data_IF_645631945015
#
_entry.id   IF_645631945015
#
_cell.length_a   1.000
_cell.length_b   1.000
_cell.length_c   1.000
_cell.angle_alpha   90.00
_cell.angle_beta   90.00
_cell.angle_gamma   90.00
#
_symmetry.space_group_name_H-M   'P 1'
#
loop_
_entity.id
_entity.type
_entity.pdbx_description
1 polymer ?
#
# COMPACT_ATOMS: atom_id res chain seq x y z
N UNK A 1 -15.57 -2.69 -7.32
CA UNK A 1 -15.86 -1.42 -7.90
C UNK A 1 -16.16 -0.23 -7.76
N UNK A 2 -15.72 0.92 -8.31
CA UNK A 2 -14.89 1.90 -8.37
C UNK A 2 -16.14 2.86 -7.97
N UNK A 3 -16.59 3.30 -7.10
CA UNK A 3 -17.24 4.82 -6.98
C UNK A 3 -17.04 6.26 -6.88
N UNK A 4 -17.80 7.18 -7.58
CA UNK A 4 -17.44 8.55 -7.74
C UNK A 4 -18.42 9.03 -7.67
N UNK A 5 -18.10 10.64 -6.81
CA UNK A 5 -19.14 11.59 -6.64
C UNK A 5 -17.79 12.79 -6.69
N UNK A 6 -18.42 13.97 -7.10
CA UNK A 6 -18.13 15.56 -7.66
C UNK A 6 -18.83 16.37 -6.95
N UNK A 7 -18.40 17.38 -5.82
CA UNK A 7 -19.22 18.23 -5.28
C UNK A 7 -18.67 20.03 -5.32
N UNK A 8 -19.59 20.85 -5.78
CA UNK A 8 -18.32 22.19 -5.96
C UNK A 8 -19.59 22.88 -5.30
N UNK A 9 -20.14 22.60 -3.63
CA UNK A 9 -20.76 23.71 -2.75
C UNK A 9 -19.59 24.17 -1.97
N UNK A 10 -18.24 24.09 -1.76
CA UNK A 10 -17.15 24.94 -2.20
C UNK A 10 -16.76 25.17 -3.87
N UNK A 11 -17.24 26.49 -3.77
CA UNK A 11 -16.87 26.87 -5.41
C UNK A 11 -15.26 27.05 -5.25
N UNK A 12 -14.22 27.65 -4.48
CA UNK A 12 -12.66 27.64 -5.23
C UNK A 12 -12.18 26.78 -4.37
N UNK A 13 -12.80 25.49 -3.84
CA UNK A 13 -12.04 24.11 -3.74
C UNK A 13 -12.89 23.21 -3.92
N UNK A 14 -13.37 22.97 -4.92
CA UNK A 14 -14.48 21.30 -5.28
C UNK A 14 -13.57 20.37 -5.13
N UNK A 15 -14.64 19.73 -4.45
CA UNK A 15 -14.36 18.01 -3.58
C UNK A 15 -14.84 17.16 -4.91
N UNK A 16 -13.75 15.76 -5.18
CA UNK A 16 -13.82 14.63 -5.32
C UNK A 16 -13.97 13.64 -4.06
N UNK A 17 -14.64 12.56 -3.96
CA UNK A 17 -15.19 11.55 -3.38
C UNK A 17 -14.70 10.16 -4.38
N UNK A 18 -13.55 9.09 -3.97
CA UNK A 18 -13.76 7.80 -4.85
C UNK A 18 -14.13 6.68 -3.40
N UNK A 19 -14.35 5.86 -3.68
CA UNK A 19 -14.32 4.32 -2.73
C UNK A 19 -14.15 3.28 -3.66
N UNK A 20 -13.49 2.59 -3.57
CA UNK A 20 -13.20 0.97 -3.90
C UNK A 20 -12.18 -0.19 -3.30
N UNK A 21 -12.82 -1.28 -2.91
CA UNK A 21 -11.97 -2.21 -1.98
C UNK A 21 -11.01 -2.38 -2.92
N UNK A 22 -9.60 -2.77 -2.14
CA UNK A 22 -8.85 -3.15 -2.88
C UNK A 22 -8.13 -4.10 -0.94
N UNK A 23 -7.15 -4.65 -1.41
CA UNK A 23 -6.14 -5.23 -0.52
C UNK A 23 -7.32 -5.51 1.04
N UNK A 24 -7.86 -6.58 0.92
CA UNK A 24 -8.95 -6.55 1.78
C UNK A 24 -10.04 -5.89 2.82
N UNK A 25 -9.64 -4.56 2.05
CA UNK A 25 -10.37 -2.85 3.15
C UNK A 25 -11.17 -2.21 2.08
N UNK A 26 -11.50 -1.29 2.68
CA UNK A 26 -12.06 -0.25 1.81
C UNK A 26 -11.16 0.91 1.32
N UNK A 27 -10.34 1.41 0.47
CA UNK A 27 -10.23 2.33 0.21
C UNK A 27 -10.69 3.90 -0.19
N UNK A 28 -10.61 4.48 0.58
CA UNK A 28 -11.39 6.04 0.36
C UNK A 28 -10.32 7.01 -0.16
N UNK A 29 -10.78 8.10 -1.18
CA UNK A 29 -9.79 9.33 -1.83
C UNK A 29 -10.81 10.10 -1.71
N UNK A 30 -9.98 11.53 -1.42
CA UNK A 30 -10.80 12.33 -1.36
C UNK A 30 -9.65 13.39 -1.69
N UNK A 31 -10.17 14.52 -2.84
CA UNK A 31 -9.13 15.15 -3.18
C UNK A 31 -9.66 16.62 -4.00
N UNK A 32 -9.22 17.51 -3.39
CA UNK A 32 -9.99 19.06 -3.59
C UNK A 32 -8.93 19.78 -4.07
N UNK A 33 -9.79 20.76 -4.99
CA UNK A 33 -9.17 22.17 -5.58
C UNK A 33 -8.97 21.75 -7.61
N UNK A 34 -9.13 20.62 -7.31
CA UNK A 34 -9.20 20.45 -9.28
C UNK A 34 -10.17 20.18 -9.49
N UNK A 35 -10.18 20.47 -11.30
CA UNK A 35 -11.68 20.02 -12.22
C UNK A 35 -12.33 18.76 -11.98
N UNK A 36 -13.36 18.39 -12.37
CA UNK A 36 -13.95 17.25 -12.30
C UNK A 36 -13.80 16.09 -13.40
N UNK A 37 -12.95 16.01 -14.78
CA UNK A 37 -12.21 15.04 -15.19
C UNK A 37 -10.61 15.12 -14.77
N UNK A 38 -10.59 15.99 -14.33
CA UNK A 38 -8.97 15.93 -13.87
C UNK A 38 -8.63 14.66 -12.67
N UNK A 39 -10.08 15.14 -11.82
CA UNK A 39 -10.14 14.24 -10.85
C UNK A 39 -10.47 12.86 -11.11
N UNK A 40 -11.59 13.18 -12.02
CA UNK A 40 -12.20 11.56 -11.82
C UNK A 40 -11.49 10.73 -12.67
N UNK A 41 -9.96 11.08 -13.40
CA UNK A 41 -9.05 10.39 -14.24
C UNK A 41 -8.07 10.30 -12.70
N UNK A 42 -7.62 10.89 -12.14
CA UNK A 42 -6.78 10.70 -10.85
C UNK A 42 -7.17 9.79 -9.99
N UNK A 43 -8.33 9.78 -9.71
CA UNK A 43 -9.44 8.47 -8.54
C UNK A 43 -9.26 7.08 -9.74
N UNK A 44 -9.47 7.08 -10.48
CA UNK A 44 -9.02 5.88 -11.35
C UNK A 44 -8.07 5.24 -11.62
N UNK A 45 -6.77 6.07 -12.09
CA UNK A 45 -5.76 5.84 -11.84
C UNK A 45 -5.07 5.17 -10.36
N UNK A 46 -5.41 6.17 -9.58
CA UNK A 46 -5.35 5.46 -8.33
C UNK A 46 -5.85 4.27 -7.75
N UNK A 47 -6.96 3.84 -8.49
CA UNK A 47 -7.60 2.32 -8.14
C UNK A 47 -7.08 1.44 -9.52
N UNK A 48 -7.09 1.69 -10.52
CA UNK A 48 -6.02 0.56 -11.41
C UNK A 48 -4.37 0.50 -10.29
N UNK A 49 -3.66 1.46 -10.13
CA UNK A 49 -2.51 1.17 -9.22
C UNK A 49 -2.73 0.49 -8.03
N UNK A 50 -4.00 0.56 -7.14
CA UNK A 50 -3.95 -0.33 -6.36
C UNK A 50 -4.41 -1.59 -6.16
N UNK A 51 -4.95 -1.92 -7.33
CA UNK A 51 -4.98 -3.25 -8.11
C UNK A 51 -4.03 -3.86 -8.32
N UNK A 52 -2.98 -3.30 -9.12
CA UNK A 52 -1.78 -3.82 -9.36
C UNK A 52 -1.22 -4.18 -7.99
N UNK A 53 -1.05 -3.29 -7.15
CA UNK A 53 -0.27 -3.39 -5.92
C UNK A 53 -1.20 -4.85 -5.25
N UNK A 54 -2.24 -4.90 -5.04
CA UNK A 54 -2.71 -6.26 -4.35
C UNK A 54 -2.58 -7.61 -5.80
N UNK A 55 -2.84 -7.73 -6.66
CA UNK A 55 -2.38 -8.34 -7.55
C UNK A 55 -0.59 -9.13 -7.16
N UNK A 56 -0.22 -8.21 -6.93
CA UNK A 56 1.37 -8.49 -6.44
C UNK A 56 2.01 -9.12 -5.04
N UNK A 57 1.08 -8.33 -3.77
CA UNK A 57 1.23 -8.53 -2.65
C UNK A 57 0.47 -9.01 -1.85
N UNK A 58 -0.89 -10.22 -2.67
CA UNK A 58 -1.88 -10.68 -1.99
C UNK A 58 -1.47 -12.00 -1.98
N UNK A 59 -0.85 -12.51 -0.53
CA UNK A 59 -0.85 -14.09 -0.11
C UNK A 59 -1.81 -15.09 -0.30
N UNK A 60 -2.75 -14.75 -0.58
CA UNK A 60 -4.08 -15.63 -0.47
C UNK A 60 -4.66 -15.79 -1.91
N UNK A 61 -4.04 -15.03 -2.81
CA UNK A 61 -4.18 -15.19 -4.28
C UNK A 61 -3.03 -16.17 -4.73
N UNK A 62 -3.17 -17.56 -5.12
CA UNK A 62 -2.22 -18.32 -5.89
C UNK A 62 -1.28 -17.56 -7.13
N UNK A 63 -1.61 -16.85 -7.55
CA UNK A 63 -1.64 -16.46 -9.12
C UNK A 63 -0.31 -14.70 -8.50
N UNK A 64 -0.78 -14.30 -7.58
CA UNK A 64 -0.20 -13.22 -7.03
C UNK A 64 1.82 -13.39 -7.08
N UNK A 65 2.25 -11.97 -7.09
CA UNK A 65 3.41 -12.30 -7.41
C UNK A 65 4.21 -12.57 -6.60
N UNK A 66 4.08 -12.54 -4.99
CA UNK A 66 4.12 -13.33 -3.77
C UNK A 66 4.14 -14.51 -3.56
N UNK A 67 2.81 -14.89 -4.65
CA UNK A 67 2.19 -16.24 -4.03
C UNK A 67 3.34 -17.30 -4.75
N UNK A 68 3.65 -16.79 -5.96
CA UNK A 68 4.52 -17.41 -6.91
C UNK A 68 5.95 -17.19 -6.20
N UNK A 69 6.44 -16.32 -5.95
CA UNK A 69 7.87 -15.84 -4.92
C UNK A 69 8.04 -16.79 -4.04
N UNK A 70 7.27 -17.31 -2.95
CA UNK A 70 6.60 -17.88 -1.74
C UNK A 70 7.15 -19.45 -2.45
N UNK A 71 6.49 -19.79 -3.31
CA UNK A 71 6.83 -21.43 -3.73
C UNK A 71 7.85 -21.36 -4.54
N UNK A 72 8.36 -20.67 -5.24
CA UNK A 72 9.97 -21.23 -6.00
C UNK A 72 10.97 -20.59 -5.36
N UNK A 73 10.97 -19.77 -4.06
CA UNK A 73 12.24 -19.28 -3.35
C UNK A 73 12.65 -20.43 -2.04
N UNK A 74 11.62 -20.80 -1.97
CA UNK A 74 12.13 -22.42 -1.33
C UNK A 74 13.27 -23.22 -2.25
N UNK A 75 12.73 -23.64 -3.22
CA UNK A 75 13.47 -24.64 -4.25
C UNK A 75 14.71 -24.04 -4.61
N UNK A 76 14.92 -22.57 -4.99
CA UNK A 76 16.14 -21.78 -5.19
C UNK A 76 16.04 -20.35 -5.45
N UNK A 77 16.99 -20.19 -6.17
CA UNK A 77 16.90 -18.74 -6.79
C UNK A 77 15.79 -17.96 -7.74
N UNK A 78 15.02 -17.27 -7.38
CA UNK A 78 13.52 -16.86 -8.38
C UNK A 78 13.99 -15.39 -8.85
N UNK A 79 13.49 -15.06 -9.67
CA UNK A 79 13.90 -13.63 -10.11
C UNK A 79 12.09 -13.03 -9.79
N UNK A 80 11.98 -11.97 -9.82
CA UNK A 80 11.01 -10.89 -9.36
C UNK A 80 11.03 -9.90 -10.27
N UNK A 81 9.95 -9.12 -10.22
CA UNK A 81 9.89 -7.85 -11.15
C UNK A 81 10.50 -6.85 -9.97
N UNK A 82 11.34 -5.55 -10.74
CA UNK A 82 11.43 -4.30 -10.09
C UNK A 82 10.77 -3.76 -9.14
N UNK A 83 9.53 -4.19 -8.48
CA UNK A 83 8.67 -3.59 -7.65
C UNK A 83 8.38 -4.44 -6.78
N UNK A 84 8.72 -5.33 -6.94
CA UNK A 84 8.73 -6.73 -6.06
C UNK A 84 9.93 -6.72 -5.03
N UNK A 85 10.81 -6.55 -5.97
CA UNK A 85 12.37 -6.84 -5.49
C UNK A 85 12.92 -5.64 -4.48
N UNK A 86 12.12 -4.33 -5.14
CA UNK A 86 12.31 -3.18 -4.57
C UNK A 86 11.86 -2.95 -2.89
N UNK A 87 10.50 -3.47 -3.15
CA UNK A 87 9.47 -3.86 -1.69
C UNK A 87 10.52 -4.64 -0.69
N UNK A 88 10.78 -5.70 -0.98
CA UNK A 88 11.95 -6.70 -0.23
C UNK A 88 13.03 -5.94 0.32
N UNK A 89 14.08 -4.98 -0.22
CA UNK A 89 15.02 -4.30 -0.36
C UNK A 89 14.77 -3.51 0.76
N UNK A 90 12.88 -2.70 0.63
CA UNK A 90 12.35 -1.66 2.17
C UNK A 90 12.30 -2.64 2.87
N UNK A 91 11.58 -4.00 2.95
CA UNK A 91 11.51 -4.48 4.16
C UNK A 91 12.23 -4.85 4.91
N UNK A 92 13.95 -5.51 4.31
CA UNK A 92 15.01 -5.89 4.64
C UNK A 92 15.59 -4.26 5.28
N UNK A 93 15.04 -3.00 5.29
CA UNK A 93 15.73 -2.24 5.66
C UNK A 93 14.80 -1.69 7.11
N UNK A 94 13.50 -2.15 6.90
CA UNK A 94 12.90 -1.86 7.67
C UNK A 94 12.87 -2.77 8.86
N UNK A 95 12.93 -4.35 8.85
CA UNK A 95 13.56 -4.99 9.56
C UNK A 95 14.68 -4.85 10.27
N UNK A 96 15.89 -4.47 10.17
CA UNK A 96 16.86 -4.15 10.38
C UNK A 96 16.60 -2.95 11.90
N UNK A 97 16.03 -1.51 11.33
CA UNK A 97 15.86 -0.51 11.58
C UNK A 97 14.86 -0.69 12.72
N UNK A 98 14.18 -1.62 12.78
CA UNK A 98 13.48 -1.74 14.11
C UNK A 98 14.04 -2.93 14.96
N UNK A 99 14.72 -3.36 14.65
CA UNK A 99 15.47 -4.60 15.56
C UNK A 99 14.71 -5.82 15.25
N UNK A 100 14.10 -5.99 14.43
CA UNK A 100 13.36 -7.16 14.23
C UNK A 100 11.88 -7.43 14.65
N UNK A 101 11.58 -6.37 15.23
CA UNK A 101 10.12 -6.01 15.60
C UNK A 101 8.78 -6.04 14.45
N UNK A 102 9.83 -5.23 12.88
CA UNK A 102 9.22 -5.40 11.60
C UNK A 102 9.89 -6.95 10.97
N UNK A 103 8.56 -7.81 10.45
CA UNK A 103 9.57 -9.38 9.73
C UNK A 103 8.26 -9.72 8.96
N UNK A 104 8.35 -9.37 7.72
CA UNK A 104 7.58 -9.89 6.71
C UNK A 104 7.53 -11.66 6.35
N UNK A 105 8.75 -12.08 7.09
CA UNK A 105 8.50 -14.02 7.54
C UNK A 105 7.94 -14.13 8.58
N UNK A 106 7.26 -12.87 9.48
CA UNK A 106 6.79 -13.41 10.74
C UNK A 106 5.83 -14.91 10.44
N UNK A 107 4.99 -15.24 9.27
CA UNK A 107 4.53 -16.43 9.61
C UNK A 107 4.79 -17.44 8.75
N UNK A 108 6.08 -17.63 8.67
CA UNK A 108 7.28 -19.01 8.70
C UNK A 108 7.07 -19.77 9.11
N UNK A 109 7.00 -21.42 8.83
CA UNK A 109 6.60 -22.48 10.09
C UNK A 109 8.10 -22.90 10.68
N UNK A 110 9.21 -22.24 10.48
CA UNK A 110 10.34 -22.39 10.70
C UNK A 110 11.18 -20.60 10.56
N UNK A 111 11.42 -20.20 11.44
CA UNK A 111 12.25 -19.16 11.72
C UNK A 111 13.80 -19.56 11.53
N UNK A 112 14.37 -18.18 10.38
CA UNK A 112 15.79 -18.63 10.57
C UNK A 112 16.40 -17.89 11.44
N UNK A 113 17.87 -18.81 12.05
CA UNK A 113 18.49 -17.48 12.76
C UNK A 113 18.87 -16.86 12.49
N UNK A 114 18.71 -15.86 11.32
CA UNK A 114 19.36 -15.25 10.61
C UNK A 114 18.47 -14.47 9.63
N UNK A 115 18.85 -13.69 8.42
CA UNK A 115 17.87 -13.00 7.32
C UNK A 115 16.86 -14.53 6.57
N UNK A 116 15.98 -14.08 6.13
CA UNK A 116 14.67 -15.35 5.96
C UNK A 116 15.10 -15.47 4.66
N UNK A 117 15.19 -14.22 3.94
CA UNK A 117 16.20 -14.68 2.82
C UNK A 117 17.07 -13.63 1.90
N UNK A 118 17.48 -14.11 1.09
CA UNK A 118 18.78 -13.41 0.40
C UNK A 118 18.41 -12.27 -0.88
N UNK A 119 18.62 -11.30 -1.27
CA UNK A 119 18.73 -10.50 -2.58
C UNK A 119 20.15 -10.85 -3.24
N UNK A 120 19.97 -10.91 -4.67
CA UNK A 120 20.83 -10.89 -5.92
C UNK A 120 20.45 -9.61 -6.47
N UNK A 121 21.09 -8.62 -6.33
CA UNK A 121 20.87 -6.69 -7.28
C UNK A 121 20.80 -7.53 -8.42
N UNK A 122 22.15 -8.01 -8.79
CA UNK A 122 22.56 -8.11 -10.55
C UNK A 122 21.40 -8.89 -11.57
N UNK A 123 20.68 -9.34 -10.75
CA UNK A 123 19.02 -10.49 -11.47
C UNK A 123 17.98 -10.19 -10.90
N UNK A 124 17.71 -9.32 -10.08
CA UNK A 124 16.52 -9.00 -8.87
C UNK A 124 15.77 -10.16 -8.68
N UNK A 125 16.88 -10.95 -8.24
CA UNK A 125 16.55 -12.54 -7.68
C UNK A 125 16.46 -12.63 -6.33
N UNK A 126 15.59 -13.25 -5.71
CA UNK A 126 15.24 -13.64 -4.16
C UNK A 126 15.26 -15.20 -4.16
N UNK A 127 16.28 -15.74 -3.21
CA UNK A 127 16.12 -16.93 -2.59
C UNK A 127 15.95 -17.33 -1.17
N UNK A 128 15.03 -17.71 -0.22
CA UNK A 128 15.24 -18.10 1.03
C UNK A 128 15.98 -18.64 1.79
N UNK A 129 16.30 -18.85 2.79
CA UNK A 129 17.34 -19.35 3.39
C UNK A 129 17.13 -20.86 4.66
N UNK A 130 16.08 -20.76 4.39
CA UNK A 130 15.67 -22.35 5.02
C UNK A 130 14.05 -22.84 4.37
N UNK A 131 13.38 -23.69 4.82
CA UNK A 131 12.52 -24.44 4.30
C UNK A 131 11.88 -23.68 5.00
N UNK A 132 10.22 -23.82 4.87
CA UNK A 132 9.54 -23.54 5.57
C UNK A 132 8.80 -21.97 5.47
N UNK A 133 10.43 -21.08 4.57
CA UNK A 133 9.80 -19.55 4.94
C UNK A 133 8.81 -19.53 4.11
N UNK A 134 7.80 -18.92 4.49
CA UNK A 134 7.04 -17.40 3.69
C UNK A 134 6.77 -16.11 4.24
N UNK A 135 6.88 -15.30 3.21
CA UNK A 135 7.30 -14.07 3.18
C UNK A 135 5.20 -13.52 3.17
N UNK A 136 5.14 -12.03 3.69
CA UNK A 136 3.52 -11.83 4.17
C UNK A 136 4.41 -10.53 4.04
N UNK A 137 2.78 -9.44 3.39
CA UNK A 137 3.33 -8.27 3.42
C UNK A 137 2.58 -7.28 3.64
N UNK A 138 1.10 -8.09 4.53
CA UNK A 138 0.06 -7.53 5.23
C UNK A 138 0.52 -6.28 6.02
N UNK A 139 1.72 -6.53 6.66
CA UNK A 139 1.97 -5.00 7.43
C UNK A 139 2.43 -4.11 6.91
N UNK A 140 2.97 -4.50 4.98
CA UNK A 140 3.73 -3.51 4.82
C UNK A 140 2.82 -3.00 3.32
N UNK A 141 1.95 -3.64 2.99
CA UNK A 141 1.17 -3.35 1.18
C UNK A 141 0.53 -2.57 1.45
N UNK A 142 -0.02 -1.74 2.32
CA UNK A 142 -1.03 -0.48 2.83
C UNK A 142 -0.52 0.57 2.73
N UNK A 143 0.86 0.95 3.41
CA UNK A 143 1.35 1.80 3.33
C UNK A 143 2.64 1.96 2.27
N UNK A 144 3.27 0.83 1.58
CA UNK A 144 3.43 1.17 0.24
C UNK A 144 2.68 1.60 -0.82
N UNK A 145 1.02 1.38 -1.13
CA UNK A 145 0.28 1.97 -1.87
C UNK A 145 -0.25 3.37 -1.53
N UNK A 146 0.17 3.49 -0.32
CA UNK A 146 -0.05 5.33 -0.21
C UNK A 146 0.89 5.77 -0.25
N UNK A 147 2.21 5.62 -0.51
CA UNK A 147 3.58 5.98 -1.08
C UNK A 147 3.42 6.46 -2.47
N UNK A 148 3.07 5.36 -2.87
CA UNK A 148 3.18 5.09 -4.29
C UNK A 148 1.95 6.42 -5.33
N UNK A 149 0.53 6.10 -4.31
CA UNK A 149 -0.72 6.89 -4.67
C UNK A 149 0.21 8.45 -4.19
N UNK A 150 0.48 8.98 -3.45
CA UNK A 150 1.14 10.39 -3.01
C UNK A 150 1.99 10.32 -4.58
N UNK A 151 2.59 10.03 -4.71
CA UNK A 151 3.29 9.97 -5.91
C UNK A 151 2.76 10.20 -6.88
N UNK A 152 1.63 9.69 -7.35
CA UNK A 152 0.55 10.06 -8.46
C UNK A 152 -0.12 11.47 -7.91
N UNK A 153 -0.73 11.74 -6.62
CA UNK A 153 -1.02 13.09 -6.43
C UNK A 153 -0.68 14.45 -6.38
N UNK A 154 1.16 14.09 -6.15
CA UNK A 154 2.03 14.95 -6.60
C UNK A 154 2.56 15.16 -7.83
N UNK A 155 2.27 14.33 -8.94
CA UNK A 155 2.69 14.67 -9.81
C UNK A 155 1.66 15.47 -10.43
N UNK A 156 0.15 14.90 -10.52
CA UNK A 156 -0.51 15.80 -11.44
C UNK A 156 -1.27 16.71 -10.57
N UNK A 157 -0.57 17.09 -9.35
CA UNK A 157 -0.88 18.75 -8.45
C UNK A 157 -2.26 18.98 -7.80
N UNK A 158 -2.12 17.55 -7.64
CA UNK A 158 -3.20 17.41 -6.67
C UNK A 158 -3.04 18.18 -5.17
N UNK A 159 -2.88 19.35 -4.90
CA UNK A 159 -2.49 19.77 -3.79
C UNK A 159 -2.99 20.12 -2.43
N UNK A 160 -4.00 19.28 -2.27
CA UNK A 160 -4.74 19.04 -1.20
C UNK A 160 -5.44 17.82 -1.44
N UNK A 161 -5.62 16.60 -0.67
CA UNK A 161 -5.81 14.87 -0.88
C UNK A 161 -6.10 14.33 0.97
N UNK A 162 -6.69 13.72 0.87
CA UNK A 162 -6.74 12.23 2.44
C UNK A 162 -7.41 11.10 1.34
N UNK A 163 -6.14 9.78 1.53
CA UNK A 163 -6.16 8.78 0.92
C UNK A 163 -6.36 7.66 2.50
N UNK A 164 -7.67 7.68 2.78
CA UNK A 164 -8.06 6.56 3.71
C UNK A 164 -7.95 5.20 3.56
N UNK A 165 -7.03 3.87 3.75
CA UNK A 165 -7.12 2.70 3.65
C UNK A 165 -6.97 2.03 4.64
N UNK A 166 -8.10 1.57 4.62
CA UNK A 166 -8.89 0.04 5.88
C UNK A 166 -8.53 1.38 7.43
N UNK A 167 -9.27 2.36 7.69
CA UNK A 167 -8.47 3.00 9.06
C UNK A 167 -7.50 2.59 9.86
N UNK A 168 -6.52 1.89 9.22
CA UNK A 168 -5.03 1.41 9.65
C UNK A 168 -4.32 2.56 8.88
N UNK A 169 -4.27 2.99 7.51
CA UNK A 169 -3.12 3.61 6.79
C UNK A 169 -3.62 5.18 6.36
N UNK A 170 -3.76 6.24 6.49
CA UNK A 170 -4.10 7.54 6.31
C UNK A 170 -2.88 8.22 5.77
N UNK A 171 -2.95 8.63 4.57
CA UNK A 171 -1.84 9.62 3.79
C UNK A 171 -3.12 11.27 3.87
N UNK A 172 -2.39 12.08 4.09
CA UNK A 172 -3.05 13.49 4.66
C UNK A 172 -1.94 14.17 3.63
N UNK A 173 -2.59 15.12 2.78
CA UNK A 173 -1.46 16.13 1.64
C UNK A 173 -2.55 17.67 1.88
N UNK A 174 -1.68 18.56 2.00
CA UNK A 174 -2.33 19.49 2.19
C UNK A 174 -3.07 19.85 2.82
N UNK A 175 -4.14 21.07 2.86
CA UNK A 175 -5.07 21.16 3.77
C UNK A 175 -6.43 21.05 3.57
N UNK A 176 -7.42 20.66 4.22
CA UNK A 176 -9.06 20.39 4.16
C UNK A 176 -9.80 21.30 3.49
N UNK A 177 -10.60 20.97 2.89
CA UNK A 177 -11.49 22.16 1.72
C UNK A 177 -12.20 23.44 2.74
N UNK A 178 -12.42 23.06 4.18
CA UNK A 178 -13.25 23.99 5.38
C UNK A 178 -12.22 23.96 6.20
N UNK A 179 -11.11 24.28 5.99
CA UNK A 179 -10.09 24.41 7.32
C UNK A 179 -8.71 24.38 7.00
N UNK A 180 -7.84 24.44 8.27
CA UNK A 180 -6.34 24.63 7.35
C UNK A 180 -5.81 23.20 7.73
N UNK A 181 -6.67 22.42 8.37
CA UNK A 181 -5.70 20.84 8.81
C UNK A 181 -6.69 20.08 8.14
N UNK A 182 -6.75 18.35 8.03
CA UNK A 182 -7.34 17.68 8.16
C UNK A 182 -7.39 17.09 9.03
N UNK A 183 -9.07 16.51 9.77
CA UNK A 183 -9.18 16.01 10.54
C UNK A 183 -9.05 14.35 10.74
N UNK A 184 -8.40 13.93 11.63
CA UNK A 184 -7.94 12.32 11.49
C UNK A 184 -8.65 12.10 13.10
N UNK A 185 -9.82 11.15 13.18
CA UNK A 185 -10.06 10.18 14.44
C UNK A 185 -9.21 9.54 14.17
N UNK A 186 -8.74 8.91 15.62
CA UNK A 186 -8.77 7.08 16.08
C UNK A 186 -9.67 7.01 17.02
N UNK A 187 -9.92 5.78 16.33
CA UNK A 187 -11.44 4.58 17.70
C UNK A 187 -10.68 4.99 18.97
N UNK A 188 -11.14 4.64 19.93
CA UNK A 188 -10.75 4.45 21.53
C UNK A 188 -11.18 2.95 21.10
N UNK A 189 -9.96 2.42 21.91
CA UNK A 189 -9.93 0.90 21.64
C UNK A 189 -10.33 0.54 22.82
N UNK A 190 -11.01 1.42 24.11
CA UNK A 190 -11.86 0.77 25.53
C UNK A 190 -13.06 0.84 25.55
N UNK A 191 -13.53 1.71 24.00
CA UNK A 191 -15.02 2.35 24.18
C UNK A 191 -15.08 2.14 23.10
N UNK A 192 -16.95 1.35 22.98
CA UNK A 192 -17.81 1.39 21.84
C UNK A 192 -18.38 2.52 21.14
N UNK A 193 -17.62 3.05 19.83
CA UNK A 193 -18.41 4.70 19.12
C UNK A 193 -18.02 5.41 19.89
N UNK A 194 -16.67 5.77 20.30
CA UNK A 194 -16.13 7.10 20.38
C UNK A 194 -14.65 7.46 20.19
#
# INVERSE_FOLDING_TARGET
MLTFEYSTANRDMPVAYGSFRAMHTLCEVLIAGIARPAAEELIRRIYERAGVLESKFNRFDPQSGVSRMNRSAACGETSVDDELYGALEMCRVFNRSTCGSFDIAVQSEERPSGEAYLLQPSRHAVRFTGTGVTLDFGGFAKGYALERIKQLLIKETAGSALVNFGNSSILALGVHPFGDHWPVGLANPFRDGE
#
